data_IF_330351220385
#
_entry.id   IF_330351220385
#
_cell.length_a   1.000
_cell.length_b   1.000
_cell.length_c   1.000
_cell.angle_alpha   90.00
_cell.angle_beta   90.00
_cell.angle_gamma   90.00
#
_symmetry.space_group_name_H-M   'P 1'
#
loop_
_entity.id
_entity.type
_entity.pdbx_description
1 polymer ?
#
# COMPACT_ATOMS: atom_id res chain seq x y z
N UNK A 1 -6.30 -12.27 -5.32
CA UNK A 1 -5.54 -12.09 -6.85
C UNK A 1 -4.11 -12.10 -6.38
N UNK A 2 -3.23 -12.63 -7.23
CA UNK A 2 -1.69 -12.73 -7.24
C UNK A 2 -1.33 -12.09 -8.52
N UNK A 3 -0.41 -11.42 -7.94
CA UNK A 3 0.44 -10.40 -10.02
C UNK A 3 1.86 -11.54 -9.95
N UNK A 4 1.82 -12.13 -11.43
CA UNK A 4 2.87 -12.76 -11.84
C UNK A 4 4.19 -11.78 -11.23
N UNK A 5 5.26 -13.18 -10.63
CA UNK A 5 6.05 -12.57 -9.76
C UNK A 5 7.09 -11.89 -10.53
N UNK A 6 7.24 -12.23 -11.71
CA UNK A 6 7.85 -11.34 -12.53
C UNK A 6 7.85 -9.70 -12.97
N UNK A 7 6.20 -9.37 -12.05
CA UNK A 7 5.68 -8.14 -12.31
C UNK A 7 5.98 -7.13 -11.21
N UNK A 8 6.29 -7.60 -10.09
CA UNK A 8 6.65 -7.52 -8.69
C UNK A 8 7.45 -6.19 -8.55
N UNK A 9 8.40 -6.56 -9.35
CA UNK A 9 9.71 -5.44 -9.20
C UNK A 9 8.82 -4.06 -9.61
N UNK A 10 8.56 -3.96 -11.03
CA UNK A 10 8.19 -3.04 -11.50
C UNK A 10 7.02 -2.43 -10.92
N UNK A 11 6.13 -3.27 -10.23
CA UNK A 11 4.83 -2.42 -9.14
C UNK A 11 5.54 -1.57 -7.79
N UNK A 12 6.87 -2.06 -7.59
CA UNK A 12 7.10 -1.18 -6.20
C UNK A 12 7.61 -0.39 -6.79
N UNK A 13 8.43 -0.29 -7.87
CA UNK A 13 9.23 0.87 -8.46
C UNK A 13 8.23 2.26 -8.67
N UNK A 14 7.29 1.68 -9.31
CA UNK A 14 6.12 2.39 -9.53
C UNK A 14 5.45 3.10 -8.00
N UNK A 15 5.48 2.16 -6.94
CA UNK A 15 4.87 2.92 -6.12
C UNK A 15 5.90 3.77 -4.97
N UNK A 16 7.40 3.44 -5.73
CA UNK A 16 8.18 4.13 -4.72
C UNK A 16 8.04 5.67 -5.68
N UNK A 17 7.86 5.71 -6.99
CA UNK A 17 8.24 6.69 -7.62
C UNK A 17 6.92 7.87 -7.14
N UNK A 18 5.86 7.25 -6.78
CA UNK A 18 4.58 7.54 -6.42
C UNK A 18 4.27 8.84 -5.27
N UNK A 19 5.14 7.37 -4.05
CA UNK A 19 5.37 8.14 -2.57
C UNK A 19 6.79 9.14 -2.79
N UNK A 20 7.47 9.28 -3.01
CA UNK A 20 8.47 10.33 -3.64
C UNK A 20 8.29 11.22 -4.75
N UNK A 21 6.71 11.90 -5.43
CA UNK A 21 6.31 12.92 -6.01
C UNK A 21 5.62 13.01 -4.85
N UNK A 22 4.57 12.39 -4.53
CA UNK A 22 3.47 12.83 -3.19
C UNK A 22 4.50 14.00 -2.13
N UNK A 23 5.71 13.06 -1.58
CA UNK A 23 6.79 14.00 -0.59
C UNK A 23 7.24 15.21 -1.17
N UNK A 24 7.69 15.26 -2.52
CA UNK A 24 8.05 16.82 -2.95
C UNK A 24 6.59 17.87 -3.09
N UNK A 25 5.86 17.29 -3.75
CA UNK A 25 4.51 18.32 -4.04
C UNK A 25 3.49 18.48 -2.82
N UNK A 26 3.24 17.49 -1.96
CA UNK A 26 2.40 17.50 -0.77
C UNK A 26 2.64 17.03 0.79
N UNK A 27 3.60 17.83 1.36
CA UNK A 27 3.58 17.86 2.67
C UNK A 27 2.02 17.28 2.94
N UNK A 28 2.46 16.38 4.25
CA UNK A 28 3.84 15.70 4.39
C UNK A 28 4.31 14.40 4.07
N UNK A 29 3.10 14.31 2.47
CA UNK A 29 3.08 12.78 1.65
C UNK A 29 2.14 11.67 2.27
N UNK A 30 2.45 10.71 1.41
CA UNK A 30 1.29 9.62 1.63
C UNK A 30 1.99 9.22 2.78
N UNK A 31 1.19 9.45 3.56
CA UNK A 31 0.51 8.51 5.53
C UNK A 31 -0.29 6.47 5.07
N UNK A 32 0.02 6.06 5.37
CA UNK A 32 -0.81 4.77 5.49
C UNK A 32 -1.16 4.33 4.19
N UNK A 33 -2.26 3.58 4.19
CA UNK A 33 -2.55 2.53 2.75
C UNK A 33 -2.60 4.02 1.37
N UNK A 34 -2.22 3.53 -0.30
CA UNK A 34 -2.75 4.16 -1.04
C UNK A 34 -2.63 2.98 -1.66
N UNK A 35 -3.47 2.93 -3.00
CA UNK A 35 -4.01 2.49 -4.26
C UNK A 35 -3.81 2.98 -5.62
N UNK A 36 -2.95 2.16 -6.28
CA UNK A 36 -2.27 2.62 -7.51
C UNK A 36 -3.41 2.29 -8.53
N UNK A 37 -4.42 2.01 -9.49
CA UNK A 37 -5.14 1.02 -10.22
C UNK A 37 -4.56 1.29 -11.61
N UNK A 38 -3.94 -0.27 -11.53
CA UNK A 38 -3.46 -0.43 -13.05
C UNK A 38 -4.56 -1.34 -14.06
N UNK A 39 -3.58 -1.10 -15.09
CA UNK A 39 -3.82 -2.03 -16.15
C UNK A 39 -2.41 -2.35 -16.78
N UNK A 40 -2.14 -3.68 -17.04
CA UNK A 40 -1.04 -4.17 -17.52
C UNK A 40 -1.50 -4.50 -19.25
N UNK A 41 -0.57 -4.19 -20.07
CA UNK A 41 -1.02 -4.45 -21.63
C UNK A 41 -0.18 -5.98 -22.26
N UNK A 42 -0.19 -5.92 -22.82
CA UNK A 42 0.28 -7.32 -23.45
C UNK A 42 1.93 -7.14 -23.50
N UNK A 43 2.48 -6.43 -23.19
CA UNK A 43 3.85 -6.09 -23.66
C UNK A 43 4.68 -5.87 -21.92
N UNK A 44 3.58 -6.48 -21.39
CA UNK A 44 3.74 -6.21 -19.37
C UNK A 44 4.04 -4.94 -19.33
N UNK A 45 3.19 -3.54 -19.68
CA UNK A 45 3.55 -2.27 -19.14
C UNK A 45 2.59 -2.10 -18.39
N UNK A 46 2.84 -1.51 -17.18
CA UNK A 46 1.95 -0.87 -16.15
C UNK A 46 1.36 0.80 -16.79
N UNK A 47 -0.04 1.06 -17.09
CA UNK A 47 -0.88 2.16 -16.99
C UNK A 47 -1.79 2.09 -16.24
N UNK A 48 -1.41 3.47 -15.36
CA UNK A 48 -2.23 3.83 -14.24
C UNK A 48 -3.31 4.67 -14.96
N UNK A 49 -4.43 4.44 -14.68
CA UNK A 49 -5.44 5.14 -14.73
C UNK A 49 -6.68 5.52 -13.52
N UNK A 50 -6.13 5.34 -12.12
CA UNK A 50 -6.84 6.14 -11.02
C UNK A 50 -5.65 5.99 -9.97
N UNK A 51 -5.82 6.81 -9.07
CA UNK A 51 -5.36 6.45 -7.83
C UNK A 51 -6.10 6.78 -6.68
N UNK A 52 -6.29 6.13 -5.34
CA UNK A 52 -6.65 6.04 -4.38
C UNK A 52 -6.24 6.42 -2.95
N UNK A 53 -5.99 7.83 -2.63
CA UNK A 53 -4.49 8.14 -1.82
C UNK A 53 -4.86 7.96 -0.58
N UNK A 54 -5.69 6.57 -0.30
CA UNK A 54 -6.39 6.02 1.17
C UNK A 54 -6.57 4.90 0.70
N UNK A 55 -7.27 3.66 1.74
CA UNK A 55 -7.70 2.53 1.51
C UNK A 55 -8.14 2.26 0.24
N UNK A 56 -8.37 1.40 -0.80
CA UNK A 56 -8.49 1.67 -1.99
C UNK A 56 -10.07 -0.27 -1.83
N UNK A 57 -10.66 0.09 -1.96
CA UNK A 57 -11.83 -1.03 -1.95
C UNK A 57 -11.63 -2.24 -2.07
N UNK A 58 -10.78 -2.88 -3.10
CA UNK A 58 -10.38 -4.09 -3.28
C UNK A 58 -9.59 -4.50 -2.11
N UNK A 59 -9.28 -4.03 -0.80
CA UNK A 59 -8.97 -4.75 0.31
C UNK A 59 -9.84 -5.46 1.16
N UNK A 60 -10.93 -5.41 0.74
CA UNK A 60 -12.32 -5.85 1.48
C UNK A 60 -12.24 -7.69 1.57
N UNK A 61 -11.92 -8.14 0.54
CA UNK A 61 -11.68 -9.07 0.46
C UNK A 61 -10.50 -9.97 1.43
N UNK A 62 -9.46 -9.25 1.78
CA UNK A 62 -8.57 -9.84 2.40
C UNK A 62 -8.96 -10.00 4.14
N UNK A 63 -10.02 -9.04 4.49
CA UNK A 63 -10.33 -9.00 5.96
C UNK A 63 -10.83 -10.04 6.36
N UNK A 64 -10.93 -11.20 5.67
CA UNK A 64 -11.00 -12.84 6.51
C UNK A 64 -9.14 -13.07 6.60
N UNK A 65 -9.40 -13.21 5.41
CA UNK A 65 -7.88 -14.16 5.06
C UNK A 65 -6.73 -13.31 5.24
N UNK A 66 -6.39 -12.35 4.84
CA UNK A 66 -5.39 -11.38 4.85
C UNK A 66 -4.95 -11.32 3.24
N UNK A 67 -4.18 -10.60 2.81
CA UNK A 67 -3.77 -10.82 1.49
C UNK A 67 -2.17 -11.79 1.41
N UNK A 68 -1.84 -12.14 0.84
CA UNK A 68 -0.80 -13.27 0.33
C UNK A 68 0.59 -12.81 1.12
N UNK A 69 0.90 -11.10 0.67
CA UNK A 69 2.28 -10.87 0.01
C UNK A 69 2.11 -10.24 1.84
N UNK A 70 0.87 -9.66 2.40
CA UNK A 70 1.31 -9.46 4.10
C UNK A 70 1.60 -10.28 5.07
N UNK A 71 0.35 -11.77 4.76
CA UNK A 71 0.74 -13.14 5.39
C UNK A 71 2.13 -13.56 5.39
N UNK A 72 3.16 -13.50 3.89
CA UNK A 72 4.32 -13.74 4.43
C UNK A 72 5.39 -12.96 5.32
N UNK A 73 4.87 -11.68 4.59
CA UNK A 73 6.09 -10.51 5.63
C UNK A 73 5.40 -10.73 7.11
N UNK A 74 4.27 -11.00 7.30
CA UNK A 74 4.20 -10.78 8.74
C UNK A 74 4.00 -12.07 9.69
N UNK A 75 3.33 -13.50 8.79
CA UNK A 75 3.30 -14.41 9.26
C UNK A 75 1.82 -14.42 10.07
N UNK A 76 1.21 -13.78 9.74
CA UNK A 76 -0.28 -13.64 10.54
C UNK A 76 -0.94 -13.60 9.12
N UNK A 77 -2.83 -13.46 8.73
CA UNK A 77 -3.98 -13.30 8.46
C UNK A 77 -3.47 -11.81 8.49
N UNK A 78 -2.77 -10.87 7.65
CA UNK A 78 -2.70 -9.43 7.43
C UNK A 78 -3.88 -8.74 6.21
N UNK A 79 -4.70 -7.74 7.07
CA UNK A 79 -5.30 -7.05 6.01
C UNK A 79 -4.71 -5.86 6.10
N UNK A 80 -4.91 -5.06 5.01
CA UNK A 80 -4.75 -3.46 4.94
C UNK A 80 -5.20 -2.69 6.43
N UNK A 81 -6.62 -2.71 6.93
CA UNK A 81 -7.31 -2.63 8.21
C UNK A 81 -6.29 -3.38 9.39
N UNK A 82 -5.69 -4.34 9.41
CA UNK A 82 -4.78 -4.59 10.52
C UNK A 82 -3.63 -3.61 10.28
N UNK A 83 -3.39 -3.54 9.32
CA UNK A 83 -2.22 -3.32 9.12
C UNK A 83 -2.11 -1.82 9.36
N UNK A 84 -2.97 -1.05 9.24
CA UNK A 84 -3.04 0.73 9.65
C UNK A 84 -2.98 0.36 11.49
N UNK A 85 -4.09 -0.44 11.35
CA UNK A 85 -3.92 -0.51 13.93
C UNK A 85 -2.45 -0.88 14.11
N UNK A 86 -2.04 -1.74 13.19
CA UNK A 86 -0.55 -2.19 14.32
C UNK A 86 0.48 -0.70 14.14
N UNK A 87 0.19 -0.01 12.90
CA UNK A 87 0.99 0.80 12.70
C UNK A 87 0.61 2.44 13.75
N UNK A 88 -0.74 2.39 14.00
CA UNK A 88 -1.39 3.44 14.85
C UNK A 88 -0.82 3.10 16.58
N UNK A 89 -1.22 1.60 16.82
CA UNK A 89 -0.66 1.46 18.22
C UNK A 89 1.31 1.35 18.17
N UNK A 90 1.94 0.76 17.21
CA UNK A 90 3.53 1.46 17.28
C UNK A 90 3.44 3.03 17.35
N UNK A 91 2.73 3.74 16.35
CA UNK A 91 3.32 5.38 17.26
C UNK A 91 2.51 5.38 18.15
N UNK A 92 1.60 4.95 18.66
CA UNK A 92 1.35 5.48 20.42
C UNK A 92 2.31 5.16 21.28
N UNK A 93 3.14 3.45 20.70
CA UNK A 93 4.08 2.94 21.74
C UNK A 93 5.63 3.93 21.75
N UNK A 94 5.80 4.28 20.52
CA UNK A 94 6.98 5.04 20.35
C UNK A 94 6.91 6.24 20.35
N UNK A 95 5.83 7.20 21.01
CA UNK A 95 5.53 8.92 21.13
C UNK A 95 5.65 9.17 20.00
N UNK A 96 5.56 8.62 18.49
CA UNK A 96 5.13 9.27 17.20
C UNK A 96 4.21 9.37 16.54
N UNK A 97 2.83 9.50 17.60
CA UNK A 97 1.51 9.78 16.81
C UNK A 97 1.52 11.09 15.81
N UNK A 98 2.23 12.04 15.93
CA UNK A 98 2.36 13.80 15.32
C UNK A 98 2.87 13.19 13.93
N UNK A 99 3.19 12.08 13.53
CA UNK A 99 3.94 11.68 12.28
C UNK A 99 3.10 10.73 11.37
N UNK A 100 1.81 10.16 12.16
CA UNK A 100 0.59 9.55 11.48
C UNK A 100 -0.67 10.64 10.61
N UNK A 101 -0.86 11.51 12.12
CA UNK A 101 -2.03 12.21 12.24
C UNK A 101 -1.43 13.61 11.11
N UNK A 102 -2.60 14.12 10.65
CA UNK A 102 -2.52 15.86 10.30
C UNK A 102 -3.64 16.37 10.42
#
# INVERSE_FOLDING_TARGET
STLRESLLENAFKLAEKWVAACKEHYKPGIIGPFCLQTCVDKDLKFHIYDVAPRVGGGTNVHMWVGHPYGNTTWRTNMSTGRRLAVEVRRAIETDQVDKIVT
#
